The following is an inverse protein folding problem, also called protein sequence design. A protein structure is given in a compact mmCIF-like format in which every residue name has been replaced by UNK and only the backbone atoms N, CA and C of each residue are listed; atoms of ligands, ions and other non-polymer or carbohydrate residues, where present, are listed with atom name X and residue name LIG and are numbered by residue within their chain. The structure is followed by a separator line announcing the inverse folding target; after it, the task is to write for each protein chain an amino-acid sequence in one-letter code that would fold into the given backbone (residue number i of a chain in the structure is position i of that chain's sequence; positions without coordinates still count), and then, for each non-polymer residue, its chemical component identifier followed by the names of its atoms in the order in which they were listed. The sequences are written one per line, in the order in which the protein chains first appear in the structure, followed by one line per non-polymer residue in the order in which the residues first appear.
data_IF_763778056947
#
_entry.id   IF_763778056947
#
_cell.length_a   1.000
_cell.length_b   1.000
_cell.length_c   1.000
_cell.angle_alpha   90.00
_cell.angle_beta   90.00
_cell.angle_gamma   90.00
#
_symmetry.space_group_name_H-M   'P 1'
#
loop_
_entity.id
_entity.type
_entity.pdbx_description
1 polymer ?
#
# COMPACT_ATOMS: atom_id res chain seq x y z
N UNK A 1 -7.16 0.57 11.53
CA UNK A 1 -7.89 1.77 11.06
C UNK A 1 -6.58 2.70 11.19
N UNK A 2 -6.65 3.17 9.41
CA UNK A 2 -5.66 4.40 9.29
C UNK A 2 -7.05 5.08 8.81
N UNK A 3 -6.66 6.50 8.98
CA UNK A 3 -7.43 7.44 8.81
C UNK A 3 -6.55 9.22 8.57
N UNK A 4 -7.03 9.78 7.56
CA UNK A 4 -5.80 10.79 7.66
C UNK A 4 -6.35 12.03 6.31
N UNK A 5 -6.15 12.84 6.69
CA UNK A 5 -6.74 14.13 6.07
C UNK A 5 -5.84 13.77 4.35
N UNK A 6 -4.98 13.43 3.96
CA UNK A 6 -3.73 13.46 3.10
C UNK A 6 -3.49 12.16 2.73
N UNK A 7 -3.38 11.75 1.78
CA UNK A 7 -3.26 10.33 1.15
C UNK A 7 -1.58 10.30 0.82
N UNK A 8 -1.00 10.58 1.13
CA UNK A 8 0.49 10.55 0.51
C UNK A 8 1.49 9.72 0.67
N UNK A 9 2.67 9.49 -0.01
CA UNK A 9 3.76 8.95 0.02
C UNK A 9 4.26 8.88 1.60
N UNK A 10 4.08 9.50 2.41
CA UNK A 10 4.98 9.45 3.57
C UNK A 10 3.72 8.61 4.71
N UNK A 11 2.57 8.76 4.76
CA UNK A 11 1.13 8.25 5.10
C UNK A 11 1.31 6.75 4.86
N UNK A 12 1.29 6.61 3.16
CA UNK A 12 1.55 5.24 3.46
C UNK A 12 2.37 4.25 3.77
N UNK A 13 3.83 5.02 3.65
CA UNK A 13 5.30 4.47 4.35
C UNK A 13 4.99 4.21 5.25
N UNK A 14 4.17 4.87 6.82
CA UNK A 14 4.03 4.54 8.28
C UNK A 14 2.93 3.40 8.08
N UNK A 15 2.16 3.55 6.89
CA UNK A 15 1.17 2.21 7.01
C UNK A 15 1.28 0.45 6.75
N UNK A 16 2.57 0.59 5.89
CA UNK A 16 3.53 -0.36 5.40
C UNK A 16 4.25 -0.89 6.52
N UNK A 17 5.11 0.17 7.12
CA UNK A 17 6.08 -0.24 8.31
C UNK A 17 5.22 -0.44 9.60
N UNK A 18 3.79 -0.14 9.72
CA UNK A 18 3.08 -0.30 11.29
C UNK A 18 2.50 -1.83 10.78
N UNK A 19 2.29 -2.15 9.70
CA UNK A 19 1.78 -3.89 9.06
C UNK A 19 2.89 -4.62 9.27
N UNK A 20 4.28 -3.94 8.80
CA UNK A 20 5.57 -4.92 9.28
C UNK A 20 5.83 -5.22 11.13
N UNK A 21 5.63 -4.54 11.66
CA UNK A 21 6.10 -4.01 12.74
C UNK A 21 4.74 -5.29 14.08
N UNK A 22 4.07 -5.57 13.01
CA UNK A 22 2.47 -5.88 13.71
C UNK A 22 2.94 -7.61 13.49
N UNK A 23 3.72 -7.86 12.46
CA UNK A 23 4.07 -9.34 12.45
C UNK A 23 3.81 -9.66 10.68
N UNK A 24 3.54 -8.42 10.23
CA UNK A 24 3.47 -8.91 8.85
C UNK A 24 4.74 -9.59 8.20
N UNK A 25 5.08 -10.39 7.53
CA UNK A 25 6.93 -11.07 6.92
C UNK A 25 6.65 -10.41 6.13
N UNK A 26 5.35 -11.11 5.13
CA UNK A 26 5.46 -10.89 3.37
C UNK A 26 4.02 -10.82 2.78
N UNK A 27 3.70 -10.24 1.38
CA UNK A 27 2.94 -9.55 0.96
C UNK A 27 3.07 -10.35 -0.93
N UNK A 28 2.63 -11.47 -0.83
CA UNK A 28 2.61 -11.59 -2.47
C UNK A 28 1.90 -11.01 -3.12
N UNK A 29 0.92 -10.37 -3.29
CA UNK A 29 -0.12 -9.25 -4.41
C UNK A 29 -0.42 -8.09 -3.02
N UNK A 30 -0.25 -7.43 -4.01
CA UNK A 30 -1.01 -5.74 -3.38
C UNK A 30 -1.53 -5.16 -4.34
N UNK A 31 -2.92 -5.28 -3.84
CA UNK A 31 -3.85 -4.86 -4.87
C UNK A 31 -4.17 -3.13 -4.97
N UNK A 32 -3.94 -2.43 -5.93
CA UNK A 32 -3.95 -0.83 -5.11
C UNK A 32 -4.56 -0.02 -5.93
N UNK A 33 -5.44 1.05 -5.89
CA UNK A 33 -6.31 1.97 -6.38
C UNK A 33 -5.94 3.63 -7.59
N UNK A 34 -4.22 3.25 -7.06
CA UNK A 34 -3.49 3.74 -8.27
C UNK A 34 -2.91 4.95 -7.88
N UNK A 35 -3.15 5.31 -5.98
CA UNK A 35 -2.71 6.28 -5.16
C UNK A 35 -1.30 6.47 -5.22
N UNK A 36 -0.73 7.67 -6.04
CA UNK A 36 0.79 8.27 -5.62
C UNK A 36 1.22 8.30 -4.60
N UNK A 37 2.03 7.31 -4.79
CA UNK A 37 3.17 6.89 -3.73
C UNK A 37 2.79 6.03 -2.78
N UNK A 38 1.93 5.04 -2.95
CA UNK A 38 1.37 4.05 -2.46
C UNK A 38 1.76 2.42 -2.69
N UNK A 39 2.15 2.37 -4.51
CA UNK A 39 3.04 1.19 -4.80
C UNK A 39 4.31 1.88 -4.24
N UNK A 40 5.27 2.42 -4.35
CA UNK A 40 6.45 2.86 -3.66
C UNK A 40 6.52 2.59 -2.34
N UNK A 41 5.63 2.93 -1.40
CA UNK A 41 5.88 2.41 -0.30
C UNK A 41 5.54 0.98 0.50
N UNK A 42 4.71 0.23 -0.87
CA UNK A 42 4.68 -1.17 -0.34
C UNK A 42 6.26 -1.73 -1.09
N UNK A 43 6.36 -0.83 -2.37
CA UNK A 43 7.62 -1.87 -2.38
C UNK A 43 9.20 -1.80 -1.47
N UNK A 44 8.63 -0.32 -0.80
CA UNK A 44 9.93 0.04 0.03
C UNK A 44 10.20 -0.87 1.77
N UNK A 45 8.97 -1.43 2.08
CA UNK A 45 8.67 -2.33 2.99
C UNK A 45 8.82 -4.19 2.69
N UNK A 46 7.99 -4.28 1.58
CA UNK A 46 7.93 -5.69 0.90
C UNK A 46 8.37 -5.78 -0.66
N UNK A 47 9.87 -5.49 -0.65
CA UNK A 47 10.35 -5.78 -1.72
C UNK A 47 10.07 -6.99 -2.75
N UNK A 48 9.51 -8.04 -2.33
CA UNK A 48 9.32 -9.30 -2.94
C UNK A 48 7.40 -8.88 -3.76
N UNK A 49 6.73 -7.88 -2.76
CA UNK A 49 5.35 -7.79 -3.21
C UNK A 49 5.22 -7.58 -4.59
N UNK A 50 4.31 -8.15 -5.40
CA UNK A 50 3.63 -7.64 -6.82
C UNK A 50 2.60 -6.64 -6.19
N UNK A 51 3.27 -5.57 -7.23
CA UNK A 51 1.89 -4.78 -6.95
C UNK A 51 0.82 -4.47 -8.06
N UNK A 52 -0.04 -4.41 -8.04
CA UNK A 52 -1.29 -4.32 -9.25
C UNK A 52 -1.85 -2.82 -9.03
N UNK A 53 -2.22 -2.18 -10.26
CA UNK A 53 -2.97 -1.38 -9.97
C UNK A 53 -4.71 -2.08 -10.04
N UNK A 54 -5.53 -1.61 -9.24
CA UNK A 54 -7.05 -1.98 -9.44
C UNK A 54 -7.92 -1.55 -10.65
N UNK A 55 -8.05 -2.19 -11.44
CA UNK A 55 -8.60 -1.78 -12.07
C UNK A 55 -10.15 -1.84 -12.11
N UNK A 56 -10.60 -1.78 -11.11
CA UNK A 56 -12.22 -2.45 -10.79
C UNK A 56 -12.84 -0.75 -10.54
N UNK A 57 -12.82 0.04 -12.18
CA UNK A 57 -13.72 1.22 -12.29
C UNK A 57 -15.20 0.71 -11.71
N UNK A 58 -15.86 0.50 -10.52
CA UNK A 58 -17.28 1.11 -10.54
C UNK A 58 -17.47 1.75 -12.02
N UNK A 59 -18.10 1.09 -13.31
CA UNK A 59 -19.04 1.53 -14.06
C UNK A 59 -20.04 1.85 -13.26
N UNK A 60 -20.23 3.07 -12.73
CA UNK A 60 -21.84 3.41 -12.46
C UNK A 60 -21.75 4.95 -12.47
#
# INVERSE_FOLDING_TARGET
MWIEQNEGAKFWLRVMNELKNRGTEDIMLAVVDGLKGFPDAITAVFPEAVVQTCRVKLQG
#
